data_IF_241479183638
#
_entry.id   IF_241479183638
#
_cell.length_a   1.000
_cell.length_b   1.000
_cell.length_c   1.000
_cell.angle_alpha   90.00
_cell.angle_beta   90.00
_cell.angle_gamma   90.00
#
_symmetry.space_group_name_H-M   'P 1'
#
loop_
_entity.id
_entity.type
_entity.pdbx_description
1 polymer ?
#
# COMPACT_ATOMS: atom_id res chain seq x y z
N UNK A 1 -45.22 37.86 -13.61
CA UNK A 1 -44.64 37.64 -14.51
C UNK A 1 -43.03 36.47 -13.67
N UNK A 2 -43.23 35.27 -12.82
CA UNK A 2 -41.96 34.95 -13.03
C UNK A 2 -41.29 33.95 -13.60
N UNK A 3 -39.98 34.52 -14.21
CA UNK A 3 -39.44 33.74 -15.05
C UNK A 3 -38.55 32.51 -14.36
N UNK A 4 -38.90 31.11 -14.57
CA UNK A 4 -38.09 30.16 -13.91
C UNK A 4 -36.96 29.85 -15.21
N UNK A 5 -35.91 29.98 -14.46
CA UNK A 5 -34.61 29.27 -14.81
C UNK A 5 -34.40 28.04 -15.30
N UNK A 6 -34.43 26.85 -16.17
CA UNK A 6 -34.24 25.76 -16.10
C UNK A 6 -33.18 25.32 -16.00
N UNK A 7 -32.15 25.18 -15.28
CA UNK A 7 -31.18 24.35 -15.28
C UNK A 7 -31.35 22.95 -15.39
N UNK A 8 -30.46 22.40 -16.74
CA UNK A 8 -30.47 21.27 -17.61
C UNK A 8 -29.47 20.41 -16.60
N UNK A 9 -29.57 19.25 -15.95
CA UNK A 9 -28.63 18.84 -15.75
C UNK A 9 -28.31 17.70 -16.10
N UNK A 10 -27.28 17.55 -16.77
CA UNK A 10 -26.87 16.41 -17.97
C UNK A 10 -26.15 15.40 -16.78
N UNK A 11 -27.09 14.08 -16.23
CA UNK A 11 -26.24 13.10 -15.75
C UNK A 11 -25.22 12.47 -16.75
N UNK A 12 -24.09 12.10 -16.79
CA UNK A 12 -23.61 11.51 -17.67
C UNK A 12 -22.53 10.34 -17.07
N UNK A 13 -24.01 9.29 -17.49
CA UNK A 13 -23.63 7.60 -16.73
C UNK A 13 -22.75 7.23 -17.92
N UNK A 14 -21.23 7.23 -17.74
CA UNK A 14 -20.40 6.23 -18.19
C UNK A 14 -20.48 4.86 -17.43
N UNK A 15 -20.76 3.88 -18.28
CA UNK A 15 -20.57 2.50 -18.16
C UNK A 15 -19.59 1.77 -18.82
N UNK A 16 -18.48 1.81 -18.06
CA UNK A 16 -17.04 0.99 -18.23
C UNK A 16 -18.09 -0.73 -17.86
N UNK A 17 -17.80 -1.04 -18.95
CA UNK A 17 -17.56 -2.59 -18.78
C UNK A 17 -16.50 -3.55 -18.46
N UNK A 18 -16.36 -3.99 -17.42
CA UNK A 18 -15.33 -4.63 -16.78
C UNK A 18 -14.87 -6.04 -17.63
N UNK A 19 -14.39 -6.24 -18.17
CA UNK A 19 -13.98 -7.83 -19.02
C UNK A 19 -13.49 -8.13 -17.67
N UNK A 20 -13.43 -9.69 -17.26
CA UNK A 20 -12.92 -10.43 -16.43
C UNK A 20 -11.45 -10.76 -17.71
N UNK A 21 -10.62 -10.38 -17.31
CA UNK A 21 -9.36 -10.96 -17.74
C UNK A 21 -7.81 -10.66 -17.29
N UNK A 22 -7.44 -11.16 -16.74
CA UNK A 22 -5.98 -11.34 -15.86
C UNK A 22 -5.09 -11.09 -17.08
N UNK A 23 -4.54 -9.88 -17.06
CA UNK A 23 -3.68 -9.16 -18.01
C UNK A 23 -2.82 -8.18 -17.05
N UNK A 24 -1.76 -8.68 -16.62
CA UNK A 24 -0.54 -7.64 -16.56
C UNK A 24 -0.23 -6.24 -16.62
N UNK A 25 -0.30 -5.17 -15.67
CA UNK A 25 -0.13 -3.82 -16.38
C UNK A 25 0.52 -3.52 -18.19
N UNK A 26 -0.85 -2.92 -18.32
CA UNK A 26 -0.39 -2.90 -20.06
C UNK A 26 -1.69 -2.12 -20.59
N UNK A 27 -1.43 -1.03 -20.68
CA UNK A 27 -3.12 -0.12 -21.00
C UNK A 27 -4.13 -1.04 -21.50
N UNK A 28 -5.27 -0.05 -21.15
CA UNK A 28 -5.97 0.34 -21.46
C UNK A 28 -6.18 2.11 -21.45
N UNK A 29 -5.32 2.67 -21.89
CA UNK A 29 -5.47 4.02 -22.40
C UNK A 29 -6.67 4.05 -23.93
N UNK A 30 -7.72 4.47 -22.49
CA UNK A 30 -8.63 5.32 -23.75
C UNK A 30 -8.89 6.43 -22.77
N UNK A 31 -8.31 7.30 -24.04
CA UNK A 31 -8.49 8.74 -23.77
C UNK A 31 -7.64 9.77 -22.65
N UNK A 32 -6.61 9.27 -22.57
CA UNK A 32 -5.47 9.25 -21.45
C UNK A 32 -5.74 9.34 -20.00
N UNK A 33 -6.76 8.58 -19.66
CA UNK A 33 -6.88 7.92 -18.40
C UNK A 33 -6.22 6.96 -17.78
N UNK A 34 -5.79 6.76 -16.95
CA UNK A 34 -4.97 5.60 -16.66
C UNK A 34 -5.93 4.67 -15.51
N UNK A 35 -6.28 3.43 -15.24
CA UNK A 35 -7.08 3.09 -14.30
C UNK A 35 -5.83 1.53 -13.43
N UNK A 36 -5.54 2.10 -11.88
CA UNK A 36 -4.69 1.31 -11.08
C UNK A 36 -6.01 0.91 -10.41
N UNK A 37 -5.81 -0.52 -10.19
CA UNK A 37 -6.57 -1.82 -10.24
C UNK A 37 -5.70 -2.10 -8.79
N UNK A 38 -6.92 -2.16 -7.37
CA UNK A 38 -6.07 -3.14 -6.46
C UNK A 38 -6.22 -4.68 -6.76
N UNK A 39 -4.95 -5.42 -6.32
CA UNK A 39 -4.88 -6.52 -6.77
C UNK A 39 -4.40 -6.97 -4.87
N UNK A 40 -4.97 -8.45 -4.66
CA UNK A 40 -4.40 -9.29 -3.77
C UNK A 40 -3.22 -9.96 -4.27
N UNK A 41 -2.35 -10.03 -2.80
CA UNK A 41 -1.07 -10.52 -2.92
C UNK A 41 -0.76 -11.48 -1.55
N UNK A 42 0.19 -12.16 -2.12
CA UNK A 42 0.29 -13.48 -1.28
C UNK A 42 1.53 -12.81 -0.15
N UNK A 43 1.69 -13.28 1.07
CA UNK A 43 2.38 -12.34 2.00
C UNK A 43 3.50 -13.91 1.89
N UNK A 44 4.85 -13.01 2.35
CA UNK A 44 6.36 -14.51 2.00
C UNK A 44 6.07 -15.26 2.95
N UNK A 45 5.32 -15.13 4.05
CA UNK A 45 5.48 -15.44 5.21
C UNK A 45 4.81 -17.30 4.71
N UNK A 46 5.12 -18.13 4.94
CA UNK A 46 4.48 -19.72 4.32
C UNK A 46 3.51 -19.89 5.22
N UNK A 47 3.37 -19.91 6.83
CA UNK A 47 2.35 -19.90 7.73
C UNK A 47 0.95 -19.08 7.32
N UNK A 48 1.18 -17.97 6.51
CA UNK A 48 0.10 -17.40 6.00
C UNK A 48 -0.58 -17.65 4.27
N UNK A 49 0.08 -18.88 3.92
CA UNK A 49 0.00 -18.78 2.71
C UNK A 49 -1.75 -19.01 1.92
N UNK A 50 -2.32 -19.03 2.85
CA UNK A 50 -4.00 -19.08 2.00
C UNK A 50 -4.50 -17.38 2.24
N UNK A 51 -4.15 -16.71 3.08
CA UNK A 51 -4.31 -15.32 3.22
C UNK A 51 -3.58 -14.10 2.21
N UNK A 52 -4.05 -13.00 2.22
CA UNK A 52 -3.51 -12.25 1.14
C UNK A 52 -3.66 -10.87 1.57
N UNK A 53 -2.65 -9.84 0.99
CA UNK A 53 -3.22 -8.31 1.49
C UNK A 53 -3.31 -7.92 0.03
N UNK A 54 -4.34 -6.51 0.10
CA UNK A 54 -4.12 -5.29 -0.92
C UNK A 54 -2.74 -4.77 -1.40
N UNK A 55 -2.69 -4.81 -2.71
CA UNK A 55 -1.82 -3.92 -2.83
C UNK A 55 -2.41 -2.88 -4.59
N UNK A 56 -1.72 -1.69 -4.55
CA UNK A 56 -1.92 -1.03 -5.65
C UNK A 56 -0.51 -0.55 -6.24
N UNK A 57 -0.70 -0.89 -7.51
CA UNK A 57 0.55 -0.18 -8.28
C UNK A 57 0.24 1.21 -9.03
N UNK A 58 1.50 2.61 -8.34
CA UNK A 58 1.04 3.82 -8.84
C UNK A 58 1.99 4.42 -9.57
N UNK A 59 2.03 3.87 -10.93
CA UNK A 59 2.85 4.73 -11.79
C UNK A 59 4.54 3.62 -11.28
N UNK A 60 4.18 2.31 -11.15
CA UNK A 60 5.85 2.22 -11.27
C UNK A 60 5.54 2.16 -9.62
N UNK A 61 5.28 2.69 -8.60
CA UNK A 61 5.31 2.35 -7.00
C UNK A 61 4.12 1.64 -6.39
N UNK A 62 4.37 0.68 -6.05
CA UNK A 62 3.36 -0.23 -5.14
C UNK A 62 2.90 0.14 -3.67
N UNK A 63 1.98 0.39 -3.44
CA UNK A 63 1.22 0.71 -2.15
C UNK A 63 0.59 -0.08 -1.76
N UNK A 64 0.51 -0.25 -0.41
CA UNK A 64 -0.83 -1.09 0.58
C UNK A 64 -2.17 -0.15 0.53
N UNK A 65 -3.00 -0.44 -0.06
CA UNK A 65 -4.29 0.11 0.59
C UNK A 65 -5.19 -0.45 1.91
N UNK A 66 -5.25 0.82 3.00
CA UNK A 66 -5.20 0.12 4.09
C UNK A 66 -7.03 -0.48 4.52
N UNK A 67 -6.54 -1.71 5.03
CA UNK A 67 -7.37 -3.12 5.33
C UNK A 67 -7.76 -2.88 6.75
N UNK A 68 -9.43 -3.26 7.24
CA UNK A 68 -9.62 -3.64 8.30
C UNK A 68 -9.38 -5.51 8.61
N UNK A 69 -9.36 -5.74 9.83
CA UNK A 69 -8.52 -7.24 10.28
C UNK A 69 -9.48 -7.95 9.54
N UNK A 70 -10.85 -7.62 9.61
CA UNK A 70 -12.01 -9.10 9.31
C UNK A 70 -12.04 -8.29 8.06
N UNK A 71 -11.78 -7.40 7.23
CA UNK A 71 -12.10 -6.63 5.66
C UNK A 71 -11.37 -8.28 4.72
N UNK A 72 -12.49 -7.92 3.18
CA UNK A 72 -12.08 -8.78 2.37
C UNK A 72 -11.09 -7.38 1.56
N UNK A 73 -10.29 -8.47 0.89
CA UNK A 73 -9.57 -7.28 0.04
C UNK A 73 -10.32 -6.17 -1.23
N UNK A 74 -11.32 -6.34 -1.49
CA UNK A 74 -12.34 -5.86 -2.08
C UNK A 74 -12.90 -4.80 -0.83
N UNK A 75 -12.79 -4.52 0.42
CA UNK A 75 -13.50 -3.68 1.19
C UNK A 75 -12.10 -2.73 1.51
N UNK A 76 -11.40 -2.93 1.01
CA UNK A 76 -9.95 -1.85 1.63
C UNK A 76 -10.54 -0.73 1.18
N UNK A 77 -9.65 0.30 1.80
CA UNK A 77 -9.88 1.93 1.60
C UNK A 77 -9.02 1.96 0.35
N UNK A 78 -9.49 2.18 -0.80
CA UNK A 78 -8.47 2.12 -1.99
C UNK A 78 -7.31 3.30 -2.35
N UNK A 79 -7.90 4.34 -1.48
CA UNK A 79 -7.54 5.62 -1.84
C UNK A 79 -6.66 6.13 -0.60
N UNK A 80 -7.03 5.33 0.55
CA UNK A 80 -6.01 5.61 1.98
C UNK A 80 -4.79 4.35 1.75
N UNK A 81 -3.75 4.91 1.56
CA UNK A 81 -2.38 4.06 0.89
C UNK A 81 -0.72 4.18 2.14
N UNK A 82 -0.61 3.04 2.48
CA UNK A 82 0.68 2.70 3.17
C UNK A 82 1.94 2.43 2.19
N UNK A 83 2.84 2.89 2.64
CA UNK A 83 4.02 1.67 1.71
C UNK A 83 4.29 0.59 2.63
N UNK A 84 4.90 -0.39 1.72
CA UNK A 84 4.85 -1.70 2.31
C UNK A 84 6.30 -1.54 2.69
N UNK A 85 6.52 -1.75 4.24
CA UNK A 85 7.97 -1.84 5.20
C UNK A 85 8.68 -3.01 4.67
N UNK A 86 8.21 -4.29 5.53
CA UNK A 86 8.46 -5.34 4.75
C UNK A 86 7.25 -6.59 4.69
N UNK A 87 8.13 -7.35 3.97
CA UNK A 87 7.37 -8.42 3.78
C UNK A 87 8.48 -10.15 3.54
N UNK A 88 8.54 -10.17 4.48
CA UNK A 88 9.77 -11.41 4.84
C UNK A 88 9.42 -12.65 5.74
N UNK A 89 10.01 -14.01 5.43
CA UNK A 89 10.05 -15.05 5.81
C UNK A 89 11.29 -15.17 6.25
N UNK A 90 12.11 -14.29 6.32
CA UNK A 90 13.58 -14.38 7.25
C UNK A 90 13.71 -14.69 8.45
N UNK A 91 14.18 -15.83 8.68
CA UNK A 91 14.36 -16.31 10.53
C UNK A 91 14.98 -15.49 11.27
N UNK A 92 14.35 -15.17 12.31
CA UNK A 92 15.54 -14.01 13.33
C UNK A 92 15.46 -15.15 14.60
N UNK A 93 16.39 -15.00 15.18
CA UNK A 93 16.45 -15.51 16.62
C UNK A 93 17.00 -15.23 17.26
N UNK A 94 15.53 -14.54 18.73
CA UNK A 94 16.00 -13.82 19.29
C UNK A 94 15.93 -14.08 21.10
N UNK A 95 16.54 -13.56 21.96
CA UNK A 95 16.80 -13.60 23.25
C UNK A 95 15.44 -12.85 23.59
N UNK A 96 15.24 -12.63 25.47
CA UNK A 96 14.72 -11.68 25.76
C UNK A 96 15.43 -10.62 26.16
N UNK A 97 15.29 -9.21 25.95
CA UNK A 97 16.03 -8.23 25.57
C UNK A 97 16.24 -7.55 24.28
N UNK A 98 16.25 -8.50 23.45
CA UNK A 98 16.90 -8.37 21.58
C UNK A 98 15.65 -7.75 20.97
N UNK A 99 16.05 -7.19 20.30
CA UNK A 99 15.09 -6.05 19.55
C UNK A 99 15.54 -6.72 18.08
N UNK A 100 14.86 -6.13 16.71
CA UNK A 100 14.87 -6.20 15.48
C UNK A 100 14.81 -4.78 15.23
N UNK A 101 15.52 -4.09 14.35
CA UNK A 101 15.36 -3.00 13.05
C UNK A 101 14.51 -3.03 12.07
N UNK A 102 13.04 -2.94 12.40
CA UNK A 102 12.64 -3.40 10.85
C UNK A 102 12.14 -2.41 9.99
N UNK A 103 13.46 -1.12 10.01
CA UNK A 103 13.54 -0.51 9.62
C UNK A 103 12.27 0.50 9.72
N UNK A 104 12.95 2.27 8.94
CA UNK A 104 11.80 3.33 9.07
C UNK A 104 11.55 3.67 10.45
N UNK A 105 11.94 3.42 11.66
CA UNK A 105 11.95 3.47 12.92
C UNK A 105 11.25 2.35 13.37
N UNK A 106 10.60 1.48 13.16
CA UNK A 106 9.84 0.39 13.67
C UNK A 106 10.85 -0.49 14.33
N UNK A 107 10.43 -1.16 15.60
CA UNK A 107 11.35 -2.17 15.82
C UNK A 107 10.59 -3.05 16.76
N UNK A 108 10.78 -4.55 16.61
CA UNK A 108 10.06 -5.61 17.38
C UNK A 108 11.16 -6.06 18.72
N UNK A 109 10.50 -6.11 19.79
CA UNK A 109 11.13 -6.45 21.07
C UNK A 109 10.36 -8.00 21.72
N UNK A 110 11.58 -8.57 22.22
CA UNK A 110 11.21 -9.60 22.97
C UNK A 110 11.90 -9.07 24.60
N UNK A 111 10.31 -8.78 24.80
CA UNK A 111 10.16 -8.17 26.64
C UNK A 111 10.69 -9.24 27.50
N UNK A 112 9.81 -10.59 27.46
CA UNK A 112 10.09 -11.62 28.23
C UNK A 112 9.46 -12.92 27.55
N UNK A 113 10.29 -14.15 28.08
CA UNK A 113 9.54 -15.25 27.90
C UNK A 113 9.47 -16.20 29.14
N UNK A 114 8.00 -16.57 29.54
CA UNK A 114 7.21 -17.30 30.52
C UNK A 114 7.60 -18.84 30.13
N UNK A 115 8.49 -19.12 30.74
CA UNK A 115 9.00 -20.44 30.43
C UNK A 115 7.64 -21.49 31.06
N UNK A 116 6.95 -21.48 32.04
CA UNK A 116 6.26 -21.87 32.50
C UNK A 116 4.57 -22.22 31.91
N UNK A 117 4.13 -21.37 31.18
CA UNK A 117 3.50 -21.22 30.34
C UNK A 117 3.43 -21.23 28.76
N UNK A 118 4.55 -21.26 28.15
CA UNK A 118 5.50 -21.01 26.82
C UNK A 118 4.89 -19.88 26.05
N UNK A 119 4.83 -19.09 26.69
CA UNK A 119 4.37 -17.14 26.40
C UNK A 119 5.00 -16.79 26.07
N UNK A 120 5.02 -15.96 24.64
CA UNK A 120 6.60 -15.21 24.96
C UNK A 120 5.51 -13.44 24.89
N UNK A 121 5.82 -12.33 25.20
CA UNK A 121 5.81 -11.15 25.54
C UNK A 121 6.96 -10.29 24.28
N UNK A 122 5.84 -9.88 22.92
CA UNK A 122 6.60 -9.12 22.26
C UNK A 122 6.58 -7.56 22.26
N UNK A 123 6.65 -6.90 22.26
CA UNK A 123 6.72 -5.26 22.13
C UNK A 123 7.12 -5.01 20.50
N UNK A 124 5.67 -4.16 20.26
CA UNK A 124 6.06 -3.56 18.99
C UNK A 124 6.02 -1.96 19.26
N UNK A 125 7.68 -1.02 18.73
CA UNK A 125 7.70 0.23 18.62
C UNK A 125 7.77 1.08 17.74
N UNK A 126 7.58 1.91 17.62
CA UNK A 126 7.70 3.27 16.46
C UNK A 126 9.08 4.48 17.01
N UNK A 127 9.80 4.65 16.67
CA UNK A 127 10.53 5.81 17.08
C UNK A 127 10.81 5.84 18.64
N UNK A 128 11.00 4.41 19.29
CA UNK A 128 11.19 4.24 20.70
C UNK A 128 9.78 4.29 21.76
N UNK A 129 8.85 4.23 21.10
CA UNK A 129 7.55 4.24 21.82
C UNK A 129 6.44 3.03 21.16
N UNK A 130 6.75 2.30 22.02
CA UNK A 130 5.51 1.20 22.14
C UNK A 130 4.05 1.75 21.78
N UNK A 131 3.79 1.14 20.72
CA UNK A 131 2.95 1.15 19.94
C UNK A 131 1.51 -0.23 20.26
N UNK A 132 1.92 -1.19 20.70
CA UNK A 132 1.72 -2.36 21.01
C UNK A 132 2.44 -3.08 21.46
N UNK A 133 1.39 -4.06 22.15
CA UNK A 133 2.22 -5.07 22.98
C UNK A 133 1.31 -6.70 23.36
N UNK A 134 1.98 -7.73 22.91
CA UNK A 134 1.15 -8.71 23.13
C UNK A 134 1.73 -10.05 23.79
N UNK A 135 1.22 -11.41 24.73
CA UNK A 135 1.88 -12.56 24.92
C UNK A 135 1.36 -13.20 24.09
N UNK A 136 1.86 -14.08 23.51
CA UNK A 136 1.73 -15.22 22.09
C UNK A 136 2.10 -16.15 23.11
N UNK A 137 0.84 -17.20 22.88
CA UNK A 137 1.41 -18.54 23.14
C UNK A 137 1.62 -19.33 22.09
N UNK A 138 2.92 -19.39 22.60
CA UNK A 138 3.73 -20.91 21.32
C UNK A 138 3.47 -22.18 21.27
N UNK A 139 2.61 -23.02 20.67
CA UNK A 139 2.42 -24.07 20.58
C UNK A 139 1.93 -24.67 19.52
N UNK A 140 1.66 -25.76 19.14
CA UNK A 140 1.49 -27.00 17.97
C UNK A 140 0.41 -26.75 17.20
N UNK A 141 -0.40 -26.28 18.65
CA UNK A 141 -2.09 -26.45 18.25
C UNK A 141 -2.48 -25.07 18.63
N UNK A 142 -1.87 -23.74 18.12
CA UNK A 142 -2.06 -22.37 18.75
C UNK A 142 -1.80 -21.56 17.58
N UNK A 143 -2.69 -20.16 17.05
CA UNK A 143 -2.37 -19.67 16.25
C UNK A 143 -0.98 -18.72 16.67
N UNK A 144 -0.19 -18.81 16.30
CA UNK A 144 1.78 -18.50 16.99
C UNK A 144 1.34 -17.00 15.75
N UNK A 145 -0.05 -16.58 15.25
CA UNK A 145 0.59 -15.31 14.87
C UNK A 145 0.01 -13.82 15.59
N UNK A 146 0.67 -13.24 15.82
CA UNK A 146 0.46 -11.78 16.69
C UNK A 146 -0.18 -10.85 15.37
N UNK A 147 -1.18 -10.55 14.98
CA UNK A 147 -1.58 -9.32 14.12
C UNK A 147 -2.01 -7.78 15.35
N UNK A 148 -1.50 -6.94 14.44
CA UNK A 148 -1.40 -5.51 15.50
C UNK A 148 -2.49 -4.85 14.30
N UNK A 149 -3.36 -4.34 15.07
CA UNK A 149 -4.56 -3.59 14.85
C UNK A 149 -4.61 -2.50 15.22
N UNK A 150 -4.72 -1.08 14.33
CA UNK A 150 -4.61 0.20 15.06
C UNK A 150 -6.04 1.02 14.39
N UNK A 151 -6.09 1.92 15.70
CA UNK A 151 -7.35 3.03 15.22
C UNK A 151 -6.87 4.11 14.74
N UNK A 152 -8.09 5.07 14.02
CA UNK A 152 -7.85 6.09 13.86
C UNK A 152 -6.70 6.54 12.76
N UNK A 153 -6.11 5.77 11.60
CA UNK A 153 -4.91 5.16 10.77
C UNK A 153 -6.18 6.10 9.90
N UNK A 154 -5.58 7.40 9.09
CA UNK A 154 -6.14 7.65 8.46
C UNK A 154 -7.60 8.26 8.34
N UNK A 155 -7.76 7.97 9.50
CA UNK A 155 -9.88 8.07 10.29
C UNK A 155 -10.24 6.46 9.95
N UNK A 156 -9.79 5.85 9.87
CA UNK A 156 -10.00 4.25 9.63
C UNK A 156 -9.53 3.16 10.99
N UNK A 157 -10.56 2.28 11.31
CA UNK A 157 -10.25 2.12 12.48
C UNK A 157 -10.09 0.42 12.23
N UNK A 158 -9.65 -0.51 13.39
CA UNK A 158 -9.00 -1.82 13.40
C UNK A 158 -8.09 -2.29 12.04
N UNK A 159 -7.09 -1.46 11.81
CA UNK A 159 -6.49 -1.16 9.92
C UNK A 159 -5.54 -2.24 10.94
N UNK A 160 -4.73 -3.57 10.07
CA UNK A 160 -3.71 -4.26 9.89
C UNK A 160 -2.90 -3.48 9.64
N UNK A 161 -1.84 -3.45 10.63
CA UNK A 161 -0.66 -2.70 10.44
C UNK A 161 0.64 -3.45 10.27
N UNK A 162 0.73 -4.87 11.14
CA UNK A 162 1.40 -5.64 11.44
C UNK A 162 1.22 -7.12 11.47
N UNK A 163 2.02 -7.91 11.06
CA UNK A 163 1.39 -9.35 11.76
C UNK A 163 2.89 -9.89 11.70
N UNK A 164 2.90 -10.78 13.18
CA UNK A 164 4.53 -11.49 12.95
C UNK A 164 4.10 -12.55 13.47
N UNK A 165 4.88 -13.96 12.76
CA UNK A 165 4.79 -15.35 13.16
C UNK A 165 5.48 -16.18 13.65
N UNK A 166 5.49 -16.41 15.48
CA UNK A 166 6.51 -17.22 15.53
C UNK A 166 6.46 -18.38 15.84
N UNK A 167 7.39 -18.80 14.88
CA UNK A 167 7.88 -20.22 14.49
C UNK A 167 8.18 -21.04 15.55
N UNK A 168 8.93 -20.89 16.56
CA UNK A 168 9.06 -21.73 17.39
C UNK A 168 9.43 -20.68 19.38
N UNK A 169 9.52 -21.29 20.00
CA UNK A 169 10.10 -20.84 21.31
C UNK A 169 10.83 -22.23 21.50
N UNK A 170 11.76 -22.36 21.76
CA UNK A 170 12.71 -23.02 22.72
C UNK A 170 12.89 -22.57 24.34
N UNK A 171 12.74 -23.15 25.28
CA UNK A 171 13.15 -22.97 26.69
C UNK A 171 14.11 -23.82 27.57
N UNK A 172 15.24 -23.20 27.57
CA UNK A 172 16.35 -24.28 28.65
C UNK A 172 16.45 -23.73 29.82
N UNK A 173 16.98 -24.15 30.33
CA UNK A 173 17.60 -24.01 32.30
C UNK A 173 18.19 -22.82 32.19
N UNK A 174 19.19 -22.40 31.04
CA UNK A 174 20.42 -21.20 31.25
C UNK A 174 19.80 -20.16 30.53
N UNK A 175 18.98 -21.01 28.68
CA UNK A 175 18.88 -19.75 27.83
C UNK A 175 17.43 -20.08 27.14
N UNK A 176 16.62 -19.12 27.10
CA UNK A 176 15.72 -19.25 26.12
C UNK A 176 15.97 -18.79 24.97
N UNK A 177 14.72 -18.67 23.91
CA UNK A 177 15.09 -17.80 22.39
C UNK A 177 13.97 -18.67 21.46
N UNK A 178 13.37 -17.49 21.11
CA UNK A 178 12.56 -17.55 20.28
C UNK A 178 12.40 -17.21 18.69
N UNK A 179 12.48 -18.35 17.61
CA UNK A 179 12.32 -17.80 16.14
C UNK A 179 11.25 -17.47 15.66
N UNK A 180 11.05 -16.09 14.93
CA UNK A 180 10.15 -15.34 14.12
C UNK A 180 10.64 -15.38 12.96
N UNK A 181 9.57 -16.05 11.64
CA UNK A 181 10.18 -16.65 10.56
C UNK A 181 8.52 -15.96 9.75
N UNK A 182 7.87 -14.97 10.03
CA UNK A 182 7.16 -13.76 9.43
C UNK A 182 7.23 -12.48 9.78
N UNK A 183 7.24 -11.70 9.03
CA UNK A 183 6.80 -10.44 9.66
C UNK A 183 6.60 -10.05 8.39
N UNK A 184 5.38 -9.02 8.49
CA UNK A 184 4.82 -8.09 7.84
C UNK A 184 4.35 -6.90 8.40
N UNK A 185 4.67 -5.87 7.75
CA UNK A 185 4.80 -4.58 8.26
C UNK A 185 4.20 -3.63 6.75
N UNK A 186 3.28 -2.84 7.31
CA UNK A 186 3.29 -1.04 6.52
C UNK A 186 3.64 0.13 7.13
N UNK A 187 3.97 1.10 6.60
CA UNK A 187 4.14 2.57 7.11
C UNK A 187 3.06 2.96 7.40
N UNK A 188 2.42 2.34 8.39
CA UNK A 188 1.37 3.40 9.03
C UNK A 188 0.92 4.59 9.36
N UNK A 189 2.37 5.02 9.93
CA UNK A 189 2.82 6.03 10.33
C UNK A 189 2.60 7.25 9.30
N UNK A 190 3.17 7.13 7.90
CA UNK A 190 3.09 8.08 6.68
C UNK A 190 2.21 7.39 5.73
N UNK A 191 1.15 6.65 6.23
CA UNK A 191 -0.30 6.65 5.76
C UNK A 191 -0.84 7.59 5.10
N UNK A 192 -1.49 7.83 3.82
CA UNK A 192 -1.87 9.03 2.63
C UNK A 192 -3.72 8.62 2.50
N UNK A 193 -4.11 9.83 2.75
CA UNK A 193 -6.04 9.56 1.81
C UNK A 193 -5.27 10.62 0.43
N UNK A 194 -5.41 9.73 -0.33
CA UNK A 194 -5.85 10.47 -1.83
C UNK A 194 -7.15 10.81 -2.38
N UNK A 195 -7.07 12.12 -2.58
CA UNK A 195 -8.52 13.01 -2.97
C UNK A 195 -8.54 13.33 -4.54
N UNK A 196 -9.81 13.16 -5.31
CA UNK A 196 -10.07 13.61 -6.08
C UNK A 196 -9.46 14.74 -6.59
N UNK A 197 -8.64 15.25 -7.44
CA UNK A 197 -7.92 16.74 -7.65
C UNK A 197 -6.14 16.10 -7.19
N UNK A 198 -5.95 15.38 -6.48
CA UNK A 198 -4.67 14.95 -5.87
C UNK A 198 -3.52 14.74 -6.91
N UNK A 199 -2.64 15.53 -7.37
CA UNK A 199 -1.75 14.90 -8.33
C UNK A 199 -0.77 13.98 -7.88
N UNK A 200 -0.17 13.33 -8.84
CA UNK A 200 0.93 12.32 -8.71
C UNK A 200 2.07 12.12 -9.78
N UNK A 201 2.32 13.26 -9.67
CA UNK A 201 3.91 13.56 -11.15
C UNK A 201 2.72 14.41 -12.04
N UNK A 202 2.74 13.66 -13.27
CA UNK A 202 1.52 13.91 -14.37
C UNK A 202 0.27 13.92 -14.39
N UNK A 203 -0.08 12.82 -13.47
CA UNK A 203 -1.61 11.92 -13.23
C UNK A 203 -1.91 12.60 -12.09
N UNK A 204 -3.33 13.22 -12.86
CA UNK A 204 -4.13 13.94 -11.78
C UNK A 204 -5.12 13.31 -11.72
N UNK A 205 -5.52 12.67 -10.23
CA UNK A 205 -6.94 11.43 -9.52
C UNK A 205 -7.89 12.32 -9.96
N UNK A 206 -9.09 11.55 -10.65
CA UNK A 206 -10.23 11.72 -11.48
C UNK A 206 -11.75 10.93 -10.52
N UNK A 207 -10.87 9.90 -10.30
CA UNK A 207 -12.29 8.67 -9.28
C UNK A 207 -11.69 7.75 -8.99
N UNK A 208 -12.70 7.38 -7.50
CA UNK A 208 -12.15 6.84 -6.71
C UNK A 208 -13.11 5.49 -6.91
N UNK A 209 -12.94 4.35 -6.97
CA UNK A 209 -13.78 3.43 -7.25
C UNK A 209 -13.61 2.41 -5.92
N UNK A 210 -14.91 2.44 -5.36
CA UNK A 210 -14.82 0.78 -4.31
C UNK A 210 -14.75 -0.62 -4.80
N UNK A 211 -14.42 -1.40 -4.14
CA UNK A 211 -14.79 -2.75 -4.88
C UNK A 211 -16.12 -2.97 -4.37
N UNK A 212 -16.32 -4.10 -4.77
CA UNK A 212 -17.80 -4.91 -4.63
C UNK A 212 -17.74 -6.50 -4.61
N UNK A 213 -16.63 -7.35 -4.81
CA UNK A 213 -16.53 -8.22 -4.61
C UNK A 213 -15.05 -8.95 -5.11
N UNK A 214 -14.92 -10.07 -4.62
CA UNK A 214 -13.25 -10.95 -5.63
C UNK A 214 -13.18 -10.49 -7.07
N UNK A 215 -13.90 -10.21 -7.51
CA UNK A 215 -13.58 -9.99 -9.27
C UNK A 215 -13.34 -8.26 -8.99
N UNK A 216 -13.67 -7.20 -8.51
CA UNK A 216 -13.41 -6.36 -8.41
C UNK A 216 -13.15 -5.68 -7.23
N UNK A 217 -12.01 -5.73 -7.03
CA UNK A 217 -11.02 -5.26 -5.62
C UNK A 217 -11.16 -3.56 -5.41
N UNK A 218 -11.96 -3.15 -6.74
CA UNK A 218 -11.97 -1.53 -6.63
C UNK A 218 -10.27 -0.95 -7.14
N UNK A 219 -10.70 0.22 -7.57
CA UNK A 219 -9.91 1.33 -8.61
C UNK A 219 -9.29 2.95 -8.09
N UNK A 220 -8.40 3.21 -8.68
CA UNK A 220 -8.06 4.39 -8.71
C UNK A 220 -8.15 5.17 -10.01
N UNK A 221 -8.52 6.08 -10.67
CA UNK A 221 -8.81 6.37 -12.11
C UNK A 221 -7.84 7.79 -12.26
N UNK A 222 -6.76 7.66 -13.39
CA UNK A 222 -6.04 9.47 -13.47
C UNK A 222 -5.97 9.45 -14.64
N UNK A 223 -5.89 11.13 -14.67
CA UNK A 223 -6.40 11.90 -15.97
C UNK A 223 -4.66 11.92 -16.00
N UNK A 224 -3.62 11.56 -17.06
CA UNK A 224 -2.43 12.14 -17.66
C UNK A 224 -2.74 14.15 -18.00
N UNK A 225 -2.36 14.86 -17.81
CA UNK A 225 -2.37 16.40 -17.50
C UNK A 225 -1.05 16.76 -18.80
N UNK A 226 -0.38 15.63 -18.98
CA UNK A 226 0.49 15.98 -20.19
C UNK A 226 -0.17 16.06 -21.78
N UNK A 227 -1.23 15.52 -22.18
CA UNK A 227 -1.90 15.71 -23.13
C UNK A 227 -2.64 17.21 -23.17
N UNK A 228 -2.20 18.37 -23.31
CA UNK A 228 -2.21 19.43 -23.94
C UNK A 228 -2.70 19.30 -25.13
N UNK A 229 -3.57 19.31 -25.93
CA UNK A 229 -4.21 19.50 -26.85
C UNK A 229 -3.31 20.43 -27.76
N UNK A 230 -2.30 19.80 -28.58
CA UNK A 230 -1.52 20.32 -29.89
C UNK A 230 -2.62 19.70 -30.86
N UNK A 231 -3.92 20.96 -30.42
CA UNK A 231 -4.51 21.12 -32.02
C UNK A 231 -4.36 22.57 -32.82
N UNK A 232 -3.01 22.64 -32.87
CA UNK A 232 -3.17 24.06 -33.97
C UNK A 232 -3.36 23.43 -35.09
N UNK A 233 -4.19 24.10 -35.16
CA UNK A 233 -4.92 23.75 -36.76
C UNK A 233 -3.72 24.40 -37.87
N UNK A 234 -3.47 23.65 -38.62
CA UNK A 234 -2.77 24.12 -39.95
C UNK A 234 -3.40 23.35 -40.89
N UNK A 235 -4.93 24.00 -41.35
CA UNK A 235 -5.45 23.55 -42.60
C UNK A 235 -4.47 24.22 -43.89
N UNK A 236 -3.74 23.42 -45.14
CA UNK A 236 -3.44 24.36 -45.91
C UNK A 236 -3.00 23.25 -47.44
N UNK A 237 -4.04 22.91 -47.57
CA UNK A 237 -3.54 22.32 -48.90
C UNK A 237 -2.97 22.77 -49.82
N UNK A 238 -2.02 21.72 -50.45
CA UNK A 238 -1.68 21.98 -52.33
C UNK A 238 -1.38 21.17 -52.80
N UNK A 239 -1.46 20.30 -53.53
CA UNK A 239 -1.10 19.14 -54.28
C UNK A 239 0.08 19.05 -55.11
N UNK A 240 0.71 18.18 -55.09
CA UNK A 240 1.32 17.37 -56.43
C UNK A 240 2.78 18.47 -56.67
N UNK A 241 4.11 17.36 -57.16
CA UNK A 241 4.04 16.15 -58.20
C UNK A 241 5.97 16.15 -58.13
N UNK A 242 6.54 14.39 -58.30
CA UNK A 242 7.21 14.05 -58.47
C UNK A 242 8.37 14.74 -58.97
N UNK A 243 9.48 14.46 -59.13
CA UNK A 243 9.98 13.24 -58.75
C UNK A 243 11.81 13.09 -58.76
N UNK A 244 12.33 12.23 -58.30
CA UNK A 244 13.93 11.81 -58.56
C UNK A 244 14.99 11.63 -57.14
N UNK A 245 15.84 11.05 -57.91
CA UNK A 245 16.42 9.95 -57.12
C UNK A 245 17.86 10.78 -56.16
N UNK A 246 18.47 10.35 -55.16
CA UNK A 246 19.81 9.31 -55.10
C UNK A 246 20.33 9.46 -54.05
N UNK A 247 21.14 8.17 -53.57
CA UNK A 247 22.50 7.72 -52.50
C UNK A 247 22.25 8.61 -51.18
N UNK A 248 22.89 7.84 -50.17
CA UNK A 248 23.95 7.67 -48.95
C UNK A 248 23.76 8.75 -47.87
N UNK A 249 23.51 8.81 -46.99
CA UNK A 249 24.70 8.30 -45.94
C UNK A 249 24.25 7.72 -44.75
N UNK A 250 24.83 7.41 -43.75
CA UNK A 250 24.84 6.99 -42.25
C UNK A 250 25.06 7.72 -41.75
N UNK A 251 24.54 7.93 -40.61
CA UNK A 251 24.81 8.53 -39.23
C UNK A 251 23.95 8.01 -37.89
N UNK A 252 24.13 7.50 -37.22
CA UNK A 252 23.86 6.89 -35.89
C UNK A 252 24.17 7.82 -34.90
N UNK A 253 23.16 8.52 -34.58
CA UNK A 253 23.23 9.53 -33.10
C UNK A 253 22.19 9.42 -31.90
N UNK A 254 22.34 8.58 -31.01
CA UNK A 254 21.55 8.54 -29.96
C UNK A 254 20.54 9.21 -29.37
N UNK A 255 19.57 8.65 -29.29
CA UNK A 255 17.45 9.48 -28.80
C UNK A 255 18.50 8.53 -26.66
N UNK A 256 19.04 9.86 -26.34
CA UNK A 256 19.00 9.53 -25.22
C UNK A 256 17.14 9.07 -24.49
N UNK A 257 16.48 8.49 -24.34
CA UNK A 257 16.09 8.24 -23.26
C UNK A 257 16.06 8.80 -22.30
N UNK A 258 14.76 9.98 -22.16
CA UNK A 258 14.80 10.70 -20.56
C UNK A 258 14.26 9.34 -19.36
N UNK A 259 15.17 9.29 -18.55
CA UNK A 259 14.27 8.39 -17.38
C UNK A 259 13.20 9.25 -17.16
N UNK A 260 12.20 9.22 -17.19
CA UNK A 260 11.37 9.70 -16.21
C UNK A 260 11.33 8.77 -14.56
N UNK A 261 12.11 9.53 -13.83
CA UNK A 261 12.00 9.00 -12.42
C UNK A 261 10.52 10.00 -12.08
N UNK A 262 9.60 9.21 -12.17
CA UNK A 262 8.19 10.02 -11.47
C UNK A 262 8.81 10.23 -9.94
N UNK A 263 8.43 11.28 -9.34
CA UNK A 263 8.44 11.76 -7.84
C UNK A 263 7.81 10.82 -7.23
N UNK A 264 8.79 10.16 -6.06
CA UNK A 264 8.12 9.46 -5.23
C UNK A 264 7.64 10.48 -4.34
N UNK A 265 6.35 9.90 -4.06
CA UNK A 265 5.61 10.81 -2.84
C UNK A 265 6.49 11.37 -1.91
N UNK A 266 6.57 12.87 -2.48
CA UNK A 266 7.40 13.28 -0.91
C UNK A 266 6.46 14.61 -0.41
N UNK A 267 6.85 14.16 0.84
CA UNK A 267 5.89 14.61 2.11
C UNK A 267 5.65 16.38 2.33
N UNK A 268 4.47 17.18 1.82
CA UNK A 268 4.82 18.13 2.35
C UNK A 268 3.02 18.63 2.98
N UNK A 269 3.63 18.11 4.10
CA UNK A 269 2.46 18.84 5.55
C UNK A 269 2.96 17.62 6.61
N UNK A 270 3.25 17.05 7.30
CA UNK A 270 3.54 16.66 8.70
C UNK A 270 2.64 17.12 9.35
N UNK A 271 1.25 16.88 9.55
CA UNK A 271 0.42 16.81 10.81
C UNK A 271 0.64 15.24 11.68
N UNK A 272 1.25 15.50 12.69
CA UNK A 272 1.40 14.08 13.46
C UNK A 272 0.15 13.61 13.77
N UNK A 273 -0.65 12.34 13.23
CA UNK A 273 -1.38 12.05 13.81
C UNK A 273 -1.51 11.22 15.14
N UNK A 274 -2.83 12.43 16.12
CA UNK A 274 -2.81 12.33 17.57
C UNK A 274 -2.90 10.99 17.79
N UNK A 275 -3.33 9.89 17.15
CA UNK A 275 -3.32 8.51 17.72
C UNK A 275 -2.85 7.63 18.40
N UNK A 276 -1.33 7.91 18.42
CA UNK A 276 -0.39 6.64 18.92
C UNK A 276 -0.58 7.43 20.75
N UNK A 277 -0.81 8.79 20.70
CA UNK A 277 -0.50 9.07 22.44
C UNK A 277 -1.74 8.08 22.90
N UNK A 278 -2.53 7.83 22.61
CA UNK A 278 -3.68 6.94 23.14
C UNK A 278 -3.15 5.71 23.64
N UNK A 279 -2.50 4.76 22.53
CA UNK A 279 -1.41 3.64 22.54
C UNK A 279 -0.86 3.42 23.69
N UNK A 280 -0.18 4.58 23.53
CA UNK A 280 1.14 4.51 24.48
C UNK A 280 1.10 4.21 26.14
N UNK A 281 -0.48 4.96 26.53
CA UNK A 281 -0.73 5.07 27.62
C UNK A 281 -1.51 3.36 28.18
N UNK A 282 -2.07 2.82 26.93
CA UNK A 282 -1.98 1.30 27.23
C UNK A 282 -0.85 0.62 27.68
N UNK A 283 0.12 0.97 26.79
CA UNK A 283 1.05 0.10 27.14
C UNK A 283 2.01 0.43 28.11
N UNK A 284 1.58 1.63 28.69
CA UNK A 284 2.09 1.61 30.25
C UNK A 284 1.68 1.55 31.18
N UNK A 285 0.49 0.77 31.09
CA UNK A 285 -0.62 0.22 32.51
C UNK A 285 -0.42 -1.65 32.69
N UNK A 286 -0.15 -1.91 31.57
CA UNK A 286 0.54 -3.38 31.83
C UNK A 286 2.05 -3.19 32.37
N UNK A 287 2.77 -2.81 32.42
CA UNK A 287 4.15 -2.36 32.91
C UNK A 287 3.94 -2.27 33.87
N UNK A 288 2.64 -1.82 35.21
CA UNK A 288 2.70 -1.53 36.32
C UNK A 288 1.95 -2.33 36.85
N UNK A 289 1.63 -4.34 36.22
CA UNK A 289 0.73 -5.21 36.45
C UNK A 289 1.84 -6.39 36.97
#
# INVERSE_FOLDING_TARGET
MKKYTVVSLATLTVLIAVAAGIASAADNVSNGTSICNVVGTHYECSSWSNEQYPVIDLFGDTYVPLLASNGSIWQSHVNKLANLVLDSNETHTLKPGEKIDLGHGYALEVMEIDIDSENVWLEFTKDGQCVADQNILVGTDSNNTWTVTLDNIQGENDIVVMKVHVKQLFVGTETSVIWIDGIWLIDYANARTLNVGDKLGEFTLEQIISGTDSSNQGSLAFKNTSVADDASVNDDSSDADSSDADSSDADSSSSSSPERRLAKLTNEKTESPTSWYWNFWECIIMRIR
#
